data_IF_617313834053
#
_entry.id   IF_617313834053
#
_cell.length_a   1.000
_cell.length_b   1.000
_cell.length_c   1.000
_cell.angle_alpha   90.00
_cell.angle_beta   90.00
_cell.angle_gamma   90.00
#
_symmetry.space_group_name_H-M   'P 1'
#
loop_
_entity.id
_entity.type
_entity.pdbx_description
1 polymer ?
#
# COMPACT_ATOMS: atom_id res chain seq x y z
N UNK A 1 1.30 5.31 12.11
CA UNK A 1 1.14 3.88 10.93
C UNK A 1 0.40 3.15 11.33
N UNK A 2 -0.56 2.36 10.19
CA UNK A 2 -1.88 1.69 10.62
C UNK A 2 -1.58 0.51 9.30
N UNK A 3 -1.58 -0.79 9.86
CA UNK A 3 -2.53 -1.73 8.34
C UNK A 3 -3.52 -2.23 8.48
N UNK A 4 -4.19 -1.10 7.43
CA UNK A 4 -5.13 -1.53 6.71
C UNK A 4 -5.60 -2.65 6.39
N UNK A 5 -7.01 -3.33 7.08
CA UNK A 5 -7.14 -4.68 6.45
C UNK A 5 -6.03 -5.71 6.46
N UNK A 6 -5.64 -5.74 7.93
CA UNK A 6 -4.18 -6.34 8.27
C UNK A 6 -4.57 -7.92 8.47
N UNK A 7 -6.03 -8.63 8.31
CA UNK A 7 -5.77 -9.74 8.76
C UNK A 7 -5.85 -9.86 9.89
N UNK A 8 -4.92 -11.30 10.12
CA UNK A 8 -4.50 -11.60 11.24
C UNK A 8 -2.91 -11.05 11.54
N UNK A 9 -2.67 -9.96 11.22
CA UNK A 9 -1.38 -9.20 11.54
C UNK A 9 -0.23 -10.06 11.02
N UNK A 10 0.01 -10.80 10.32
CA UNK A 10 1.12 -11.41 9.65
C UNK A 10 2.45 -10.12 9.87
N UNK A 11 2.39 -8.98 8.86
CA UNK A 11 3.10 -8.00 8.72
C UNK A 11 3.65 -7.20 9.76
N UNK A 12 2.72 -7.31 10.72
CA UNK A 12 2.67 -6.46 12.44
C UNK A 12 3.84 -7.62 13.26
N UNK A 13 2.75 -8.52 12.90
CA UNK A 13 3.99 -9.71 13.67
C UNK A 13 5.58 -9.69 13.05
N UNK A 14 5.72 -10.05 11.83
CA UNK A 14 7.23 -9.93 11.25
C UNK A 14 7.94 -9.08 11.75
N UNK A 15 7.09 -7.68 11.57
CA UNK A 15 7.80 -6.42 11.76
C UNK A 15 8.53 -6.12 13.57
N UNK A 16 7.24 -6.32 13.99
CA UNK A 16 7.55 -6.31 15.86
C UNK A 16 8.47 -7.22 15.91
N UNK A 17 8.87 -8.30 15.54
CA UNK A 17 9.79 -9.83 15.80
C UNK A 17 11.10 -9.49 15.26
N UNK A 18 11.30 -9.00 14.26
CA UNK A 18 12.65 -8.98 13.27
C UNK A 18 13.14 -7.66 13.46
N UNK A 19 11.90 -6.47 13.30
CA UNK A 19 12.65 -5.12 13.25
C UNK A 19 12.20 -4.35 14.43
N UNK A 20 11.54 -4.86 15.32
CA UNK A 20 11.36 -3.89 16.99
C UNK A 20 10.33 -2.66 16.48
N UNK A 21 9.20 -2.76 15.37
CA UNK A 21 8.46 -2.17 14.41
C UNK A 21 6.90 -2.19 15.13
N UNK A 22 6.72 -1.35 15.79
CA UNK A 22 5.13 -1.26 16.03
C UNK A 22 4.05 -1.23 15.44
N UNK A 23 3.84 -1.96 14.25
CA UNK A 23 2.52 -1.53 12.69
C UNK A 23 0.95 -1.87 13.81
N UNK A 24 0.02 -1.33 14.44
CA UNK A 24 -0.88 -1.36 14.83
C UNK A 24 -1.97 -1.94 13.48
N UNK A 25 -2.59 -2.86 13.63
CA UNK A 25 -3.74 -3.39 12.41
C UNK A 25 -5.40 -2.96 12.86
N UNK A 26 -5.74 -2.40 11.39
CA UNK A 26 -7.28 -2.56 12.08
C UNK A 26 -7.66 -3.55 10.53
N UNK A 27 -8.48 -4.42 10.70
CA UNK A 27 -9.45 -5.78 10.39
C UNK A 27 -11.01 -5.82 10.62
N UNK A 28 -11.61 -5.47 9.87
CA UNK A 28 -13.40 -5.42 9.91
C UNK A 28 -13.77 -6.60 10.28
N UNK A 29 -13.02 -7.60 9.88
CA UNK A 29 -14.08 -9.01 9.70
C UNK A 29 -13.17 -9.74 10.84
N UNK A 30 -12.07 -9.72 11.76
CA UNK A 30 -11.40 -11.02 12.74
C UNK A 30 -11.34 -10.02 13.60
N UNK A 31 -12.50 -9.17 13.96
CA UNK A 31 -12.23 -8.28 15.23
C UNK A 31 -11.93 -9.48 16.49
N UNK A 32 -12.66 -10.41 16.33
CA UNK A 32 -12.85 -11.50 17.44
C UNK A 32 -11.61 -12.68 17.62
N UNK A 33 -10.94 -12.65 16.74
CA UNK A 33 -9.99 -13.46 16.50
C UNK A 33 -8.39 -13.77 16.89
N UNK A 34 -8.41 -12.50 17.68
CA UNK A 34 -7.00 -11.86 17.85
C UNK A 34 -6.51 -10.93 19.12
N UNK A 35 -6.94 -11.51 20.02
CA UNK A 35 -6.42 -11.11 21.25
C UNK A 35 -5.43 -11.32 22.06
N UNK A 36 -4.12 -12.09 21.73
CA UNK A 36 -2.68 -12.61 22.19
C UNK A 36 -1.76 -11.72 22.86
N UNK A 37 -1.85 -10.02 22.24
CA UNK A 37 -1.35 -9.54 23.06
C UNK A 37 0.08 -8.62 22.38
N UNK A 38 -0.09 -9.67 20.88
CA UNK A 38 1.00 -9.70 20.15
C UNK A 38 1.00 -8.72 19.22
N UNK A 39 -0.39 -8.63 19.26
CA UNK A 39 -0.86 -7.15 17.76
C UNK A 39 -1.59 -6.22 17.97
N UNK A 40 -1.82 -5.20 18.07
CA UNK A 40 -2.13 -4.12 18.77
C UNK A 40 -3.36 -3.66 17.43
N UNK A 41 -4.45 -4.39 17.71
CA UNK A 41 -6.07 -4.44 16.84
C UNK A 41 -6.21 -2.78 17.28
N UNK A 42 -6.52 -1.91 16.10
CA UNK A 42 -7.59 -0.70 16.59
C UNK A 42 -9.15 -0.83 15.88
N UNK A 43 -10.13 -0.56 16.84
CA UNK A 43 -11.64 -0.51 16.05
C UNK A 43 -11.80 0.52 15.59
N UNK A 44 -12.91 -0.16 14.24
CA UNK A 44 -13.34 1.00 13.40
C UNK A 44 -13.75 2.20 14.39
N UNK A 45 -14.43 2.25 15.18
CA UNK A 45 -14.50 3.63 15.63
C UNK A 45 -13.28 4.44 16.23
N UNK A 46 -12.30 3.93 16.53
CA UNK A 46 -10.74 4.32 16.90
C UNK A 46 -10.11 4.83 15.60
N UNK A 47 -10.33 4.67 14.65
CA UNK A 47 -9.46 4.69 13.45
C UNK A 47 -9.55 6.02 13.23
N UNK A 48 -8.06 6.69 12.95
CA UNK A 48 -8.01 8.15 13.12
C UNK A 48 -7.16 8.63 11.74
N UNK A 49 -6.64 9.47 11.44
CA UNK A 49 -5.55 9.92 10.08
C UNK A 49 -3.96 9.42 10.50
N UNK A 50 -3.50 8.71 9.95
CA UNK A 50 -2.36 8.35 10.30
C UNK A 50 -1.14 8.89 8.85
N UNK A 51 0.07 9.46 9.09
CA UNK A 51 1.18 9.50 8.29
C UNK A 51 1.36 8.11 7.24
N UNK A 52 1.06 7.09 8.00
CA UNK A 52 1.20 6.29 6.85
C UNK A 52 0.01 5.14 7.36
N UNK A 53 -0.63 4.72 6.12
CA UNK A 53 -1.22 3.68 5.81
C UNK A 53 -1.00 2.68 4.89
N UNK A 54 -0.66 1.41 5.24
CA UNK A 54 -0.69 0.16 4.72
C UNK A 54 -1.75 -0.46 4.51
N UNK A 55 -1.57 -1.35 3.12
CA UNK A 55 -2.51 -1.45 2.41
C UNK A 55 -1.93 -3.17 1.66
N UNK A 56 -2.58 -4.33 2.77
CA UNK A 56 -1.66 -4.98 1.26
C UNK A 56 -2.87 -6.39 0.74
N UNK A 57 -2.95 -6.91 -0.56
CA UNK A 57 -3.90 -7.56 -0.99
C UNK A 57 -5.38 -7.59 -0.56
N UNK A 58 -5.94 -5.98 -1.02
CA UNK A 58 -7.32 -5.53 -0.61
C UNK A 58 -7.74 -4.70 -1.54
N UNK A 59 -7.23 -4.07 -2.60
CA UNK A 59 -7.88 -3.13 -3.78
C UNK A 59 -7.95 -4.46 -4.85
N UNK A 60 -7.83 -5.65 -4.85
CA UNK A 60 -8.40 -6.39 -5.56
C UNK A 60 -9.31 -7.06 -5.01
N UNK A 61 -9.67 -6.87 -3.72
CA UNK A 61 -11.06 -7.34 -3.23
C UNK A 61 -12.28 -6.51 -3.78
N UNK A 62 -12.09 -5.48 -3.65
CA UNK A 62 -13.08 -4.06 -3.54
C UNK A 62 -13.90 -3.99 -4.56
N UNK A 63 -15.10 -3.98 -4.12
CA UNK A 63 -16.35 -3.81 -4.98
C UNK A 63 -17.04 -2.27 -5.67
N UNK A 64 -16.97 -1.79 -4.33
CA UNK A 64 -17.16 0.39 -4.49
C UNK A 64 -15.99 0.58 -3.97
N UNK A 65 -16.19 1.73 -5.12
CA UNK A 65 -15.51 3.00 -4.84
C UNK A 65 -15.30 3.67 -3.46
N UNK A 66 -16.43 3.66 -2.92
CA UNK A 66 -16.27 4.38 -1.71
C UNK A 66 -14.94 3.55 -0.54
N UNK A 67 -14.60 2.65 -0.48
CA UNK A 67 -14.09 1.28 0.01
C UNK A 67 -12.70 1.74 0.32
N UNK A 68 -12.16 1.88 -1.26
CA UNK A 68 -10.99 2.84 -2.13
C UNK A 68 -11.04 4.65 -1.16
N UNK A 69 -12.00 5.30 -1.64
CA UNK A 69 -11.87 6.53 -0.70
C UNK A 69 -11.90 6.56 0.81
N UNK A 70 -12.71 5.29 1.56
CA UNK A 70 -11.91 4.99 3.11
C UNK A 70 -10.80 5.00 3.17
N UNK A 71 -10.01 4.11 2.92
CA UNK A 71 -8.82 4.16 3.05
C UNK A 71 -7.73 5.04 2.53
N UNK A 72 -8.19 5.87 1.59
CA UNK A 72 -7.15 7.08 1.30
C UNK A 72 -7.82 8.09 2.37
N UNK A 73 -8.77 8.29 2.83
CA UNK A 73 -9.45 9.34 3.85
C UNK A 73 -8.66 9.44 5.39
N UNK A 74 -7.60 8.08 5.12
CA UNK A 74 -7.25 8.01 7.24
C UNK A 74 -5.75 8.26 6.67
N UNK A 75 -5.36 8.79 5.32
CA UNK A 75 -4.21 9.23 5.00
C UNK A 75 -3.88 10.58 5.58
N UNK A 76 -2.84 11.33 6.03
CA UNK A 76 -2.74 12.83 6.70
C UNK A 76 -2.04 13.28 5.29
N UNK A 77 -3.08 14.57 5.75
CA UNK A 77 -2.50 15.42 4.10
C UNK A 77 -0.66 15.67 3.33
N UNK A 78 0.04 15.34 4.30
CA UNK A 78 1.06 15.39 4.17
C UNK A 78 2.00 13.62 4.26
N UNK A 79 0.88 12.65 4.22
CA UNK A 79 1.16 11.36 4.39
C UNK A 79 1.56 10.65 3.23
N UNK A 80 1.33 9.19 3.69
CA UNK A 80 2.29 8.34 2.61
C UNK A 80 1.05 7.34 2.40
N UNK A 81 0.37 6.45 1.68
CA UNK A 81 -0.52 5.71 1.64
C UNK A 81 0.54 4.33 0.59
N UNK A 82 1.04 3.05 1.24
CA UNK A 82 1.55 2.17 0.58
C UNK A 82 0.31 0.95 0.26
N UNK A 83 0.69 0.19 -0.92
CA UNK A 83 -0.12 -0.32 -1.72
C UNK A 83 0.82 -1.64 -1.74
N UNK A 84 0.07 -2.95 -1.65
CA UNK A 84 0.19 -4.14 -2.35
C UNK A 84 -0.73 -4.66 -3.15
N UNK A 85 -0.91 -4.38 -4.26
CA UNK A 85 -1.95 -5.10 -5.00
C UNK A 85 -1.38 -6.08 -6.32
N UNK A 86 -1.88 -6.23 -7.32
CA UNK A 86 -1.99 -6.59 -8.88
C UNK A 86 -2.15 -5.36 -9.38
N UNK A 87 -0.92 -5.16 -10.33
CA UNK A 87 -1.41 -4.40 -11.16
C UNK A 87 -0.62 -4.91 -12.28
N UNK A 88 -2.00 -4.46 -13.97
CA UNK A 88 -1.28 -5.33 -14.83
C UNK A 88 -2.14 -4.46 -16.12
N UNK A 89 -1.40 -4.45 -17.10
CA UNK A 89 -1.71 -3.61 -18.65
C UNK A 89 -2.80 -4.46 -18.99
N UNK A 90 -2.14 -5.98 -18.86
CA UNK A 90 -3.38 -6.74 -19.93
C UNK A 90 -3.64 -8.20 -18.74
N UNK A 91 -4.64 -8.84 -18.97
CA UNK A 91 -5.77 -9.38 -17.98
C UNK A 91 -5.40 -10.85 -18.99
N UNK A 92 -4.64 -11.53 -18.23
CA UNK A 92 -4.60 -12.64 -19.01
C UNK A 92 -5.81 -13.72 -19.67
N UNK A 93 -5.80 -14.59 -20.49
CA UNK A 93 -6.67 -15.27 -21.30
C UNK A 93 -6.76 -16.47 -20.64
N UNK A 94 -6.19 -16.74 -19.38
CA UNK A 94 -6.18 -17.90 -18.84
C UNK A 94 -7.35 -18.01 -17.80
N UNK A 95 -8.30 -19.12 -17.63
CA UNK A 95 -9.42 -19.11 -16.83
C UNK A 95 -8.49 -20.12 -15.79
N UNK A 96 -7.48 -20.52 -15.85
CA UNK A 96 -6.77 -21.10 -14.91
C UNK A 96 -5.89 -20.23 -13.69
N UNK A 97 -6.09 -18.88 -14.03
CA UNK A 97 -5.07 -17.63 -13.64
C UNK A 97 -5.75 -17.38 -12.15
N UNK A 98 -4.83 -17.85 -11.18
CA UNK A 98 -5.12 -17.67 -9.35
C UNK A 98 -6.24 -16.54 -9.08
N UNK A 99 -5.48 -14.88 -10.36
CA UNK A 99 -6.12 -14.12 -9.79
C UNK A 99 -7.59 -13.87 -10.44
N UNK A 100 -8.49 -14.99 -11.15
CA UNK A 100 -10.16 -14.89 -11.50
C UNK A 100 -10.23 -15.53 -10.35
N UNK A 101 -10.06 -16.52 -9.70
CA UNK A 101 -10.41 -17.11 -8.37
C UNK A 101 -11.24 -15.93 -7.84
N UNK A 102 -12.59 -16.16 -7.07
CA UNK A 102 -14.06 -15.61 -6.88
C UNK A 102 -13.60 -14.62 -5.71
N UNK A 103 -12.66 -14.31 -4.81
CA UNK A 103 -12.29 -13.96 -4.25
C UNK A 103 -12.01 -12.37 -4.61
N UNK A 104 -11.47 -12.14 -5.98
CA UNK A 104 -10.49 -11.23 -6.68
C UNK A 104 -11.83 -10.53 -7.59
N UNK A 105 -12.07 -9.14 -7.11
CA UNK A 105 -13.42 -8.55 -7.80
C UNK A 105 -12.81 -7.52 -8.95
N UNK A 106 -11.44 -7.09 -8.53
CA UNK A 106 -10.70 -5.82 -9.21
C UNK A 106 -9.26 -5.89 -9.74
N UNK A 107 -9.42 -5.34 -10.92
CA UNK A 107 -7.52 -5.43 -10.98
C UNK A 107 -7.46 -4.07 -11.46
N UNK A 108 -6.42 -3.46 -11.59
CA UNK A 108 -5.93 -2.31 -11.60
C UNK A 108 -4.94 -2.12 -12.82
N UNK A 109 -5.13 -1.38 -13.62
CA UNK A 109 -3.77 -0.99 -14.88
C UNK A 109 -3.35 0.38 -14.05
N UNK A 110 -1.62 0.56 -14.95
CA UNK A 110 -1.13 1.77 -14.64
C UNK A 110 -2.04 3.01 -15.06
N UNK A 111 -2.74 2.90 -15.41
CA UNK A 111 -3.39 4.14 -16.07
C UNK A 111 -4.65 4.27 -14.54
N UNK A 112 -4.97 3.24 -14.07
CA UNK A 112 -6.28 3.28 -13.10
C UNK A 112 -5.58 4.20 -11.97
N UNK A 113 -4.40 3.36 -11.78
CA UNK A 113 -3.51 4.01 -10.42
C UNK A 113 -3.11 5.05 -10.56
N UNK A 114 -2.54 5.84 -11.47
CA UNK A 114 -2.65 7.28 -11.66
C UNK A 114 -3.79 8.10 -11.81
N UNK A 115 -4.49 7.41 -11.98
CA UNK A 115 -6.15 8.15 -12.20
C UNK A 115 -6.02 8.41 -10.07
N UNK A 116 -6.52 7.71 -9.98
CA UNK A 116 -6.73 7.22 -8.44
C UNK A 116 -5.56 8.05 -7.43
N UNK A 117 -4.36 8.12 -7.73
CA UNK A 117 -3.00 8.63 -7.50
C UNK A 117 -3.63 10.53 -7.41
N UNK A 118 -3.80 10.98 -8.38
CA UNK A 118 -4.28 12.48 -9.27
C UNK A 118 -5.49 12.92 -8.56
N UNK A 119 -6.27 11.68 -8.15
CA UNK A 119 -7.81 12.23 -7.52
C UNK A 119 -7.56 12.73 -6.29
N UNK A 120 -6.72 11.83 -5.52
CA UNK A 120 -6.32 11.60 -4.14
C UNK A 120 -5.33 12.67 -3.68
N UNK A 121 -4.28 13.56 -4.72
CA UNK A 121 -3.52 14.61 -4.46
C UNK A 121 -2.12 13.91 -4.21
N UNK A 122 -1.93 12.55 -4.21
CA UNK A 122 -0.99 11.87 -4.79
C UNK A 122 -0.18 12.43 -5.99
N UNK A 123 1.61 13.09 -5.31
CA UNK A 123 2.12 13.22 -6.83
C UNK A 123 3.66 12.53 -7.44
N UNK A 124 4.04 12.17 -6.35
CA UNK A 124 4.54 11.31 -6.38
C UNK A 124 4.88 9.68 -5.87
N UNK A 125 5.45 8.56 -6.64
CA UNK A 125 5.10 7.01 -6.45
C UNK A 125 6.71 6.30 -6.49
N UNK A 126 7.10 5.53 -5.46
CA UNK A 126 7.99 4.65 -5.52
C UNK A 126 7.34 2.91 -5.27
N UNK A 127 8.32 2.03 -6.22
CA UNK A 127 7.79 1.10 -6.21
C UNK A 127 8.96 -0.08 -6.32
N UNK A 128 8.47 -1.33 -5.49
CA UNK A 128 9.51 -1.91 -5.22
C UNK A 128 8.89 -3.29 -6.05
N UNK A 129 9.81 -4.08 -6.73
CA UNK A 129 9.45 -5.00 -8.11
C UNK A 129 9.14 -6.43 -7.25
N UNK A 130 10.24 -6.37 -5.90
CA UNK A 130 10.83 -7.95 -5.42
C UNK A 130 9.40 -7.37 -4.01
N UNK A 131 8.86 -6.39 -3.62
CA UNK A 131 7.58 -6.40 -2.59
C UNK A 131 6.41 -6.68 -3.39
N UNK A 132 6.46 -6.33 -4.97
CA UNK A 132 5.13 -5.85 -5.70
C UNK A 132 4.00 -4.66 -5.40
N UNK A 133 5.38 -3.79 -4.33
CA UNK A 133 4.36 -2.76 -3.58
C UNK A 133 4.99 -1.37 -3.80
N UNK A 134 4.02 -0.69 -3.83
CA UNK A 134 4.23 0.82 -4.30
C UNK A 134 4.12 1.75 -2.80
N UNK A 135 4.32 2.92 -2.88
CA UNK A 135 5.00 3.91 -1.82
C UNK A 135 4.07 5.30 -2.19
N UNK A 136 2.65 6.00 -2.26
CA UNK A 136 1.91 6.83 -2.84
C UNK A 136 2.75 8.28 -2.10
N UNK A 137 3.30 9.27 -2.36
CA UNK A 137 3.23 10.02 -1.72
C UNK A 137 2.26 11.26 -1.93
N UNK A 138 1.56 12.16 -0.93
CA UNK A 138 0.54 13.35 -0.95
C UNK A 138 1.59 14.79 -1.48
N UNK A 139 1.20 15.39 -1.84
CA UNK A 139 1.99 16.67 -2.59
C UNK A 139 2.59 17.38 -1.68
N UNK A 140 2.08 17.93 -0.58
CA UNK A 140 1.90 18.13 0.38
C UNK A 140 3.28 17.76 1.51
N UNK A 141 3.71 16.62 1.57
CA UNK A 141 4.41 15.74 1.90
C UNK A 141 5.68 16.35 1.81
N UNK A 142 6.80 16.29 3.50
CA UNK A 142 8.30 17.04 2.77
C UNK A 142 9.00 16.46 2.12
N UNK A 143 9.31 15.44 1.78
CA UNK A 143 9.94 15.04 0.83
C UNK A 143 9.37 15.10 -0.23
N UNK A 144 8.73 15.40 -0.80
CA UNK A 144 7.73 15.52 -2.02
C UNK A 144 8.51 17.23 -2.04
N UNK A 145 7.61 18.28 -1.11
CA UNK A 145 8.21 19.44 -1.04
C UNK A 145 9.78 20.06 -1.30
N UNK A 146 10.76 18.93 -0.61
CA UNK A 146 12.00 19.50 -0.97
C UNK A 146 12.56 18.71 -1.79
N UNK A 147 11.84 18.06 -2.77
CA UNK A 147 12.87 17.37 -3.92
C UNK A 147 13.44 16.03 -3.38
N UNK A 148 13.62 15.45 -2.04
CA UNK A 148 14.41 14.67 -1.99
C UNK A 148 14.19 13.33 -2.00
N UNK A 149 13.24 12.43 -2.55
CA UNK A 149 12.94 11.43 -3.01
C UNK A 149 13.66 10.67 -3.88
N UNK A 150 14.16 10.95 -4.94
CA UNK A 150 15.23 10.82 -5.65
C UNK A 150 16.82 10.46 -5.14
N UNK A 151 17.20 10.91 -4.42
CA UNK A 151 18.23 10.60 -3.46
C UNK A 151 18.11 10.16 -2.03
N UNK A 152 17.20 9.46 -1.83
CA UNK A 152 16.63 8.81 -0.88
C UNK A 152 16.78 7.49 -1.51
N UNK A 153 15.91 7.54 -2.44
CA UNK A 153 16.02 5.95 -3.12
C UNK A 153 17.03 5.83 -3.57
N UNK A 154 18.21 6.77 -4.26
CA UNK A 154 19.44 6.22 -4.92
C UNK A 154 20.23 5.71 -3.94
N UNK A 155 20.33 6.44 -2.47
CA UNK A 155 21.12 5.82 -1.55
C UNK A 155 20.55 4.60 -1.28
N UNK A 156 19.11 4.11 -0.75
CA UNK A 156 18.86 2.91 -0.35
C UNK A 156 19.25 1.93 -1.51
N UNK A 157 19.15 1.97 -2.70
CA UNK A 157 19.15 1.22 -3.98
C UNK A 157 21.04 1.10 -4.24
N UNK A 158 22.04 2.02 -3.58
CA UNK A 158 23.58 2.04 -3.06
C UNK A 158 23.60 1.11 -1.92
N UNK A 159 22.87 1.22 -1.01
CA UNK A 159 23.08 0.39 0.10
C UNK A 159 23.01 -1.09 0.32
N UNK A 160 21.48 -1.18 -0.45
CA UNK A 160 21.51 -2.42 -0.62
C UNK A 160 22.39 -3.31 -1.93
N UNK A 161 23.22 -2.11 -2.77
CA UNK A 161 23.82 -2.65 -4.29
C UNK A 161 22.82 -3.56 -4.60
N UNK A 162 21.63 -3.12 -4.72
CA UNK A 162 21.14 -3.19 -6.05
C UNK A 162 19.42 -2.51 -6.49
N UNK A 163 18.90 -2.11 -7.34
CA UNK A 163 17.92 -1.35 -7.87
C UNK A 163 16.92 -1.77 -7.32
N UNK A 164 16.14 -1.81 -5.74
CA UNK A 164 15.37 -2.02 -5.18
C UNK A 164 14.40 -1.16 -5.01
N UNK A 165 14.66 0.30 -5.33
CA UNK A 165 13.30 0.92 -5.50
C UNK A 165 13.23 2.08 -7.05
N UNK A 166 12.25 1.78 -7.38
CA UNK A 166 11.99 2.41 -8.93
C UNK A 166 11.40 3.98 -8.24
N UNK A 167 11.64 5.08 -8.67
CA UNK A 167 11.30 6.36 -8.54
C UNK A 167 10.62 7.24 -10.08
N UNK A 168 9.42 7.48 -9.09
CA UNK A 168 8.82 8.41 -10.65
C UNK A 168 7.87 9.91 -10.48
N UNK A 169 7.69 10.88 -10.57
CA UNK A 169 6.97 11.99 -10.53
C UNK A 169 5.91 11.52 -11.55
N UNK A 170 4.15 10.93 -10.29
CA UNK A 170 3.62 10.27 -10.92
C UNK A 170 3.19 8.74 -10.50
N UNK A 171 2.45 8.21 -11.43
CA UNK A 171 2.86 6.33 -10.18
C UNK A 171 3.80 5.81 -11.34
N UNK A 172 4.20 5.42 -10.86
CA UNK A 172 5.71 3.82 -10.83
C UNK A 172 4.80 2.75 -11.77
N UNK A 173 5.04 2.75 -13.12
CA UNK A 173 4.29 2.11 -13.92
C UNK A 173 4.69 0.54 -13.38
N UNK A 174 3.83 -0.54 -13.10
CA UNK A 174 4.35 -1.92 -13.26
C UNK A 174 4.86 -2.45 -15.03
N UNK A 175 5.58 -3.06 -14.85
CA UNK A 175 6.18 -3.65 -16.43
C UNK A 175 6.66 -5.13 -16.38
N UNK A 176 6.52 -5.97 -15.30
CA UNK A 176 6.71 -7.48 -15.59
C UNK A 176 5.67 -7.94 -16.35
N UNK A 177 5.97 -8.93 -17.40
CA UNK A 177 5.00 -9.35 -17.85
C UNK A 177 4.83 -11.11 -17.42
#
# INVERSE_FOLDING_TARGET
MIDYAGGIGSLARILKHYYHIHLPVFEKYMDSLFQDGIVSYVKEQDLARYSVVFNSAMFEHITKREHLEHINSLVKDDGMLIIHTLVRQNIPKNPKWFYINPVHCAFHTNDSMQILMQQWGYTHSLYSPISKSWVWFKRDNKNVKNGTLPQFVDKINYELQMKYLYFKEGFVDYWVD
#
